data_IF_959298707054
#
_entry.id   IF_959298707054
#
_cell.length_a   1.000
_cell.length_b   1.000
_cell.length_c   1.000
_cell.angle_alpha   90.00
_cell.angle_beta   90.00
_cell.angle_gamma   90.00
#
_symmetry.space_group_name_H-M   'P 1'
#
loop_
_entity.id
_entity.type
_entity.pdbx_description
1 polymer ?
#
# COMPACT_ATOMS: atom_id res chain seq x y z
N UNK A 1 49.42 -36.09 43.86
CA UNK A 1 47.80 -35.58 44.34
C UNK A 1 47.49 -35.30 43.94
N UNK A 2 48.02 -34.38 43.12
CA UNK A 2 47.16 -32.78 42.38
C UNK A 2 46.38 -33.35 41.01
N UNK A 3 46.29 -34.37 40.06
CA UNK A 3 45.66 -34.09 38.83
C UNK A 3 43.66 -34.66 38.79
N UNK A 4 43.65 -35.15 40.01
CA UNK A 4 42.35 -35.56 40.03
C UNK A 4 41.28 -34.30 40.88
N UNK A 5 42.00 -33.17 41.36
CA UNK A 5 41.09 -32.03 41.78
C UNK A 5 40.83 -31.07 40.79
N UNK A 6 41.52 -31.29 39.87
CA UNK A 6 41.44 -30.39 38.57
C UNK A 6 40.06 -30.55 37.96
N UNK A 7 40.00 -32.42 37.69
CA UNK A 7 39.14 -32.49 37.36
C UNK A 7 37.48 -32.24 37.82
N UNK A 8 37.47 -32.27 39.05
CA UNK A 8 36.25 -32.05 39.62
C UNK A 8 36.04 -30.42 39.66
N UNK A 9 36.87 -29.75 39.50
CA UNK A 9 36.88 -28.52 39.46
C UNK A 9 36.35 -27.85 37.89
N UNK A 10 37.01 -28.75 36.95
CA UNK A 10 36.40 -28.32 35.78
C UNK A 10 34.74 -28.89 35.48
N UNK A 11 34.15 -30.06 36.33
CA UNK A 11 33.45 -30.89 36.36
C UNK A 11 31.75 -29.75 37.17
N UNK A 12 32.61 -29.02 38.12
CA UNK A 12 31.79 -28.01 39.02
C UNK A 12 31.69 -26.81 38.04
N UNK A 13 32.47 -26.30 37.55
CA UNK A 13 33.02 -25.11 36.51
C UNK A 13 31.90 -25.21 35.58
N UNK A 14 31.36 -26.53 34.96
CA UNK A 14 30.72 -26.83 33.76
C UNK A 14 29.54 -26.78 34.10
N UNK A 15 28.98 -27.29 35.26
CA UNK A 15 27.72 -27.03 35.86
C UNK A 15 26.62 -26.21 36.39
N UNK A 16 27.91 -25.13 37.03
CA UNK A 16 27.47 -23.58 37.37
C UNK A 16 27.28 -22.76 35.90
N UNK A 17 27.68 -23.09 34.71
CA UNK A 17 27.13 -22.54 33.12
C UNK A 17 25.59 -22.73 32.50
N UNK A 18 25.54 -23.79 32.60
CA UNK A 18 24.45 -24.90 32.15
C UNK A 18 22.90 -24.30 33.25
N UNK A 19 23.20 -23.66 34.31
CA UNK A 19 21.56 -23.22 34.72
C UNK A 19 21.57 -21.45 33.77
N UNK A 20 22.31 -21.15 33.02
CA UNK A 20 21.86 -20.09 32.14
C UNK A 20 21.76 -19.88 31.29
N UNK A 21 21.24 -20.88 30.72
CA UNK A 21 20.10 -20.64 29.24
C UNK A 21 18.66 -20.23 30.30
N UNK A 22 18.39 -18.99 29.23
CA UNK A 22 16.99 -18.00 29.93
C UNK A 22 15.81 -19.45 29.83
N UNK A 23 15.36 -19.77 30.35
CA UNK A 23 13.94 -20.81 30.28
C UNK A 23 13.08 -20.09 29.04
N UNK A 24 13.30 -20.68 27.51
CA UNK A 24 12.79 -20.23 26.40
C UNK A 24 11.74 -20.79 26.97
N UNK A 25 10.62 -20.24 28.02
CA UNK A 25 9.12 -20.16 28.60
C UNK A 25 8.76 -19.86 26.95
N UNK A 26 7.91 -21.34 26.49
CA UNK A 26 7.04 -21.37 25.60
C UNK A 26 6.95 -20.11 24.99
N UNK A 27 7.57 -19.51 24.11
CA UNK A 27 7.11 -18.54 23.21
C UNK A 27 6.12 -18.93 22.41
N UNK A 28 4.73 -18.49 23.21
CA UNK A 28 3.21 -18.98 22.53
C UNK A 28 4.00 -19.16 20.56
N UNK A 29 3.78 -20.59 20.30
CA UNK A 29 3.78 -20.28 18.98
C UNK A 29 2.66 -19.93 18.28
N UNK A 30 2.78 -18.45 17.67
CA UNK A 30 1.54 -17.56 17.16
C UNK A 30 1.31 -18.49 16.19
N UNK A 31 0.01 -19.52 16.11
CA UNK A 31 -0.63 -20.42 15.20
C UNK A 31 -1.04 -18.79 13.86
N UNK A 32 0.12 -19.25 12.99
CA UNK A 32 0.06 -18.86 11.70
C UNK A 32 -1.30 -19.12 11.01
N UNK A 33 -2.12 -17.96 11.40
CA UNK A 33 -3.54 -18.46 10.56
C UNK A 33 -3.20 -17.82 9.27
N UNK A 34 -3.74 -19.32 9.08
CA UNK A 34 -3.65 -19.15 7.04
C UNK A 34 -4.56 -18.46 7.00
N UNK A 35 -4.85 -17.08 5.83
CA UNK A 35 -6.14 -16.25 5.60
C UNK A 35 -6.13 -16.80 4.28
N UNK A 36 -7.68 -17.41 3.77
CA UNK A 36 -7.49 -18.14 2.80
C UNK A 36 -8.54 -16.80 1.87
N UNK A 37 -8.42 -16.73 1.00
CA UNK A 37 -8.39 -15.32 -0.44
C UNK A 37 -10.08 -16.57 -0.41
N UNK A 38 -11.21 -15.25 -0.32
CA UNK A 38 -12.46 -15.81 -0.56
C UNK A 38 -12.85 -15.37 -2.40
N UNK A 39 -11.79 -15.40 -2.96
CA UNK A 39 -11.77 -15.11 -4.44
C UNK A 39 -12.35 -16.05 -5.32
N UNK A 40 -12.34 -15.62 -6.49
CA UNK A 40 -12.69 -16.93 -7.15
C UNK A 40 -11.43 -17.21 -8.20
N UNK A 41 -11.32 -17.70 -8.81
CA UNK A 41 -10.24 -18.07 -9.92
C UNK A 41 -9.94 -17.13 -10.79
N UNK A 42 -11.05 -15.97 -11.33
CA UNK A 42 -11.29 -15.25 -12.28
C UNK A 42 -11.34 -14.07 -11.74
N UNK A 43 -11.45 -13.69 -10.62
CA UNK A 43 -11.07 -12.15 -10.02
C UNK A 43 -9.63 -11.96 -9.07
N UNK A 44 -8.99 -13.30 -9.53
CA UNK A 44 -7.28 -13.46 -8.94
C UNK A 44 -6.98 -13.68 -10.43
N UNK A 45 -6.90 -13.99 -11.38
CA UNK A 45 -6.91 -13.83 -12.70
C UNK A 45 -6.81 -12.66 -13.03
N UNK A 46 -8.03 -12.09 -13.24
CA UNK A 46 -8.07 -10.50 -13.45
C UNK A 46 -6.71 -9.58 -12.53
N UNK A 47 -6.58 -9.75 -11.60
CA UNK A 47 -5.21 -9.30 -11.14
C UNK A 47 -3.88 -9.08 -11.56
N UNK A 48 -3.61 -10.36 -12.56
CA UNK A 48 -2.52 -10.10 -13.43
C UNK A 48 -2.57 -9.68 -14.57
N UNK A 49 -3.53 -9.60 -14.95
CA UNK A 49 -4.06 -8.44 -16.57
C UNK A 49 -3.24 -7.48 -16.55
N UNK A 50 -2.63 -7.14 -17.41
CA UNK A 50 -2.72 -6.01 -18.02
C UNK A 50 -3.34 -4.96 -18.12
N UNK A 51 -3.00 -3.57 -17.48
CA UNK A 51 -4.18 -2.48 -17.38
C UNK A 51 -4.54 -2.40 -18.65
N UNK A 52 -5.86 -2.51 -19.60
CA UNK A 52 -6.37 -1.99 -20.63
C UNK A 52 -7.26 -0.51 -20.37
N UNK A 53 -7.53 0.31 -21.75
CA UNK A 53 -8.12 1.16 -21.53
C UNK A 53 -9.77 0.61 -21.05
N UNK A 54 -10.31 -0.32 -21.12
CA UNK A 54 -11.39 -0.54 -20.43
C UNK A 54 -11.49 -0.34 -18.67
N UNK A 55 -10.12 -0.98 -18.25
CA UNK A 55 -9.84 -0.63 -17.02
C UNK A 55 -8.08 -0.15 -16.31
N UNK A 56 -7.93 1.06 -16.92
CA UNK A 56 -6.61 1.40 -16.82
C UNK A 56 -6.37 1.63 -15.28
N UNK A 57 -4.94 2.00 -15.41
CA UNK A 57 -4.41 2.48 -13.80
C UNK A 57 -4.48 3.49 -13.73
N UNK A 58 -5.09 3.77 -12.32
CA UNK A 58 -4.98 5.56 -11.87
C UNK A 58 -4.42 5.74 -11.20
N UNK A 59 -3.18 6.55 -10.85
CA UNK A 59 -2.79 6.89 -9.70
C UNK A 59 -2.95 8.72 -9.40
N UNK A 60 -3.88 9.19 -8.62
CA UNK A 60 -4.55 10.54 -8.35
C UNK A 60 -3.39 11.14 -7.44
N UNK A 61 -2.84 12.50 -7.84
CA UNK A 61 -2.11 13.58 -6.67
C UNK A 61 -3.36 14.58 -6.66
N UNK A 62 -2.68 15.74 -5.99
CA UNK A 62 -3.68 16.77 -5.77
C UNK A 62 -4.24 17.47 -6.67
N UNK A 63 -3.75 17.49 -7.79
CA UNK A 63 -4.99 18.47 -9.18
C UNK A 63 -4.34 17.63 -10.48
N UNK A 64 -3.81 16.83 -10.41
CA UNK A 64 -3.55 15.33 -11.61
C UNK A 64 -3.70 14.20 -11.51
N UNK A 65 -4.06 13.40 -12.44
CA UNK A 65 -3.87 11.91 -12.15
C UNK A 65 -3.09 11.47 -13.13
N UNK A 66 -2.26 10.49 -12.93
CA UNK A 66 -1.23 9.39 -14.09
C UNK A 66 -2.17 8.43 -14.36
N UNK A 67 -2.43 7.75 -15.79
CA UNK A 67 -3.05 6.83 -16.27
C UNK A 67 -1.70 6.23 -16.89
N UNK A 68 -2.41 4.42 -16.92
CA UNK A 68 -1.12 3.72 -17.33
C UNK A 68 -2.41 2.46 -18.37
N UNK A 69 -2.38 2.14 -19.60
CA UNK A 69 -3.04 1.16 -20.09
C UNK A 69 -2.13 0.69 -21.31
N UNK A 70 -2.76 -0.55 -22.05
CA UNK A 70 -2.02 -0.89 -23.14
C UNK A 70 -3.56 -1.52 -24.19
N UNK A 71 -3.16 -1.36 -25.38
CA UNK A 71 -3.81 -1.37 -26.19
C UNK A 71 -3.40 -2.46 -27.03
N UNK A 72 -4.12 -3.61 -27.83
CA UNK A 72 -3.78 -4.23 -28.66
C UNK A 72 -2.62 -3.71 -29.80
N UNK A 73 -3.06 -3.29 -30.60
CA UNK A 73 -1.93 -2.45 -31.43
C UNK A 73 -1.54 -0.75 -31.20
N UNK A 74 -0.11 -0.52 -31.44
CA UNK A 74 -0.21 0.98 -31.63
C UNK A 74 -1.28 1.80 -31.81
N UNK A 75 -1.84 2.70 -31.28
CA UNK A 75 -2.42 3.51 -31.11
C UNK A 75 -1.97 5.12 -30.84
N UNK A 76 -2.85 5.93 -31.25
CA UNK A 76 -2.70 7.44 -30.56
C UNK A 76 -3.68 7.28 -29.46
N UNK A 77 -3.16 8.19 -28.78
CA UNK A 77 -4.50 8.63 -27.48
C UNK A 77 -5.03 9.96 -27.47
N UNK A 78 -6.28 10.64 -27.39
CA UNK A 78 -6.57 11.70 -27.23
C UNK A 78 -7.64 11.57 -25.85
N UNK A 79 -7.66 12.13 -24.57
CA UNK A 79 -8.05 12.28 -23.77
C UNK A 79 -9.41 13.42 -23.93
N UNK A 80 -10.47 13.90 -23.00
CA UNK A 80 -11.27 14.90 -22.91
C UNK A 80 -12.04 14.73 -21.59
N UNK A 81 -11.01 15.96 -20.84
CA UNK A 81 -12.23 16.34 -19.29
C UNK A 81 -12.88 17.51 -19.88
N UNK A 82 -13.81 17.55 -18.74
CA UNK A 82 -14.99 18.33 -18.62
C UNK A 82 -14.29 20.05 -19.05
N UNK A 83 -13.04 20.46 -19.71
CA UNK A 83 -12.54 21.55 -19.08
C UNK A 83 -11.22 21.85 -20.34
N UNK A 84 -10.82 20.44 -21.26
CA UNK A 84 -9.66 20.37 -22.04
C UNK A 84 -9.60 19.34 -22.60
N UNK A 85 -9.09 19.20 -23.85
CA UNK A 85 -8.90 17.94 -24.73
C UNK A 85 -7.24 17.78 -24.66
N UNK A 86 -6.55 16.80 -24.35
CA UNK A 86 -5.25 16.69 -24.50
C UNK A 86 -5.15 15.45 -25.66
N UNK A 87 -3.92 15.18 -26.36
CA UNK A 87 -3.85 14.75 -27.57
C UNK A 87 -2.19 14.34 -27.14
N UNK A 88 -2.19 12.98 -26.88
CA UNK A 88 -0.88 12.34 -25.69
C UNK A 88 0.08 11.49 -27.23
N UNK A 89 1.46 12.21 -27.32
CA UNK A 89 2.33 12.16 -28.48
C UNK A 89 2.89 10.72 -28.93
N UNK A 90 2.69 10.45 -30.56
CA UNK A 90 2.96 8.42 -30.29
C UNK A 90 2.09 8.24 -30.73
N UNK A 91 2.40 7.10 -31.40
CA UNK A 91 1.83 5.52 -31.54
C UNK A 91 2.03 4.95 -30.90
N UNK A 92 1.51 4.24 -29.98
CA UNK A 92 2.79 2.61 -29.37
C UNK A 92 1.63 1.91 -28.32
N UNK A 93 2.02 0.89 -28.14
CA UNK A 93 1.15 -0.37 -27.49
C UNK A 93 0.76 0.02 -25.82
N UNK A 94 1.42 0.87 -25.96
CA UNK A 94 2.05 0.90 -23.73
C UNK A 94 1.59 2.91 -23.78
N UNK A 95 0.29 2.73 -22.83
CA UNK A 95 0.19 3.93 -23.00
C UNK A 95 0.57 4.85 -21.58
N UNK A 96 1.30 5.40 -20.87
CA UNK A 96 1.16 6.23 -19.56
C UNK A 96 1.33 7.99 -19.83
N UNK A 97 0.33 8.29 -19.14
CA UNK A 97 0.30 10.14 -19.57
C UNK A 97 -0.26 10.70 -18.06
N UNK A 98 0.27 12.04 -18.04
CA UNK A 98 -0.70 12.83 -17.32
C UNK A 98 -1.71 13.80 -17.35
N UNK A 99 -2.37 13.72 -16.54
CA UNK A 99 -3.85 14.41 -16.86
C UNK A 99 -3.40 15.75 -15.67
N UNK A 100 -3.21 16.69 -16.11
CA UNK A 100 -3.37 18.24 -15.08
C UNK A 100 -4.50 18.85 -15.17
N UNK A 101 -4.11 19.91 -14.15
CA UNK A 101 -5.71 21.07 -13.91
C UNK A 101 -6.59 20.58 -13.73
N UNK A 102 -6.60 19.21 -13.27
CA UNK A 102 -8.54 18.59 -12.41
C UNK A 102 -8.75 19.26 -11.73
N UNK A 103 -9.99 19.55 -11.32
CA UNK A 103 -11.02 19.68 -9.74
C UNK A 103 -10.86 19.03 -9.22
N UNK A 104 -10.78 19.67 -8.13
CA UNK A 104 -11.64 18.67 -6.53
C UNK A 104 -13.26 18.05 -6.78
N UNK A 105 -12.91 16.63 -6.78
CA UNK A 105 -14.01 16.39 -6.17
C UNK A 105 -14.19 15.45 -7.94
N UNK A 106 -15.50 15.22 -8.60
CA UNK A 106 -15.61 14.31 -9.66
C UNK A 106 -15.02 14.99 -11.39
N UNK A 107 -13.98 13.95 -11.92
CA UNK A 107 -13.54 14.87 -12.95
C UNK A 107 -13.94 13.57 -14.06
N UNK A 108 -15.27 14.06 -15.25
CA UNK A 108 -15.23 13.02 -16.25
C UNK A 108 -14.31 13.18 -17.16
N UNK A 109 -13.67 12.08 -17.66
CA UNK A 109 -12.70 11.60 -18.43
C UNK A 109 -12.70 11.28 -19.61
N UNK A 110 -13.28 11.29 -20.63
CA UNK A 110 -13.41 10.18 -22.32
C UNK A 110 -11.91 10.35 -22.52
N UNK A 111 -11.28 8.88 -22.70
CA UNK A 111 -10.34 8.10 -23.30
C UNK A 111 -10.42 7.72 -24.76
N UNK A 112 -9.91 8.18 -25.92
CA UNK A 112 -9.82 7.60 -26.82
C UNK A 112 -8.63 7.06 -27.44
N UNK A 113 -8.71 5.93 -27.49
CA UNK A 113 -7.32 4.73 -28.77
C UNK A 113 -7.70 5.04 -30.17
N UNK A 114 -6.71 5.49 -31.09
CA UNK A 114 -7.18 5.70 -32.00
C UNK A 114 -6.07 4.63 -32.69
N UNK A 115 -6.47 3.74 -33.57
CA UNK A 115 -5.41 2.91 -34.06
C UNK A 115 -4.89 2.98 -35.22
N UNK A 116 -3.96 2.38 -35.76
CA UNK A 116 -3.38 2.83 -37.13
C UNK A 116 -4.19 2.60 -38.44
N UNK A 117 -5.13 1.65 -38.13
CA UNK A 117 -5.83 1.46 -39.31
C UNK A 117 -7.18 2.21 -39.21
N UNK A 118 -7.34 3.51 -38.08
CA UNK A 118 -8.04 4.26 -38.45
C UNK A 118 -9.67 3.84 -37.35
N UNK A 119 -9.58 2.94 -36.82
CA UNK A 119 -10.47 2.23 -35.85
C UNK A 119 -10.22 3.08 -34.68
N UNK A 120 -11.07 3.08 -33.55
CA UNK A 120 -11.37 3.58 -32.53
C UNK A 120 -11.97 3.03 -31.17
N UNK A 121 -11.77 2.79 -29.97
CA UNK A 121 -12.28 2.37 -28.82
C UNK A 121 -12.14 3.47 -27.57
N UNK A 122 -13.21 3.44 -27.09
CA UNK A 122 -13.35 4.51 -26.14
C UNK A 122 -13.86 4.28 -24.67
N UNK A 123 -13.29 4.45 -23.77
CA UNK A 123 -13.15 4.78 -22.27
C UNK A 123 -13.80 5.96 -21.49
N UNK A 124 -15.17 6.08 -20.86
CA UNK A 124 -15.14 7.04 -19.94
C UNK A 124 -14.98 6.37 -18.68
N UNK A 125 -14.20 7.41 -17.82
CA UNK A 125 -13.86 7.22 -16.45
C UNK A 125 -14.21 8.11 -15.30
N UNK A 126 -14.17 8.49 -14.60
CA UNK A 126 -14.63 9.38 -13.15
C UNK A 126 -13.22 8.89 -12.24
N UNK A 127 -12.62 10.29 -12.56
CA UNK A 127 -11.43 10.52 -11.66
C UNK A 127 -11.82 11.47 -10.16
N UNK A 128 -12.14 11.01 -9.17
CA UNK A 128 -12.36 11.31 -8.13
C UNK A 128 -10.64 12.15 -7.22
N UNK A 129 -10.89 13.84 -6.93
CA UNK A 129 -10.15 14.60 -6.45
C UNK A 129 -10.53 14.97 -5.32
N UNK A 130 -9.50 15.05 -4.01
CA UNK A 130 -9.70 15.44 -2.77
C UNK A 130 -10.06 16.81 -2.74
N UNK A 131 -11.60 16.81 -1.90
CA UNK A 131 -11.55 18.55 -1.65
C UNK A 131 -10.80 19.20 -1.52
N UNK A 132 -10.32 20.42 -1.31
CA UNK A 132 -9.71 21.70 -0.84
C UNK A 132 -10.26 21.64 0.65
N UNK A 133 -8.48 21.69 1.29
CA UNK A 133 -9.63 21.90 2.44
C UNK A 133 -10.23 22.84 2.80
N UNK A 134 -11.15 23.10 3.80
CA UNK A 134 -11.63 24.60 4.26
C UNK A 134 -10.83 25.12 4.83
N UNK A 135 -10.69 26.38 4.23
CA UNK A 135 -9.51 27.11 5.07
C UNK A 135 -10.34 27.96 6.62
N UNK A 136 -11.07 27.20 7.31
CA UNK A 136 -11.61 27.39 8.08
C UNK A 136 -11.87 25.79 8.99
N UNK A 137 -11.17 24.94 8.54
CA UNK A 137 -11.66 23.59 9.36
C UNK A 137 -10.58 23.35 10.47
N UNK A 138 -11.11 23.90 11.85
CA UNK A 138 -10.50 23.57 13.16
C UNK A 138 -9.36 22.50 13.16
N UNK A 139 -8.29 23.14 13.16
CA UNK A 139 -7.53 22.30 13.32
C UNK A 139 -7.57 21.72 14.84
N UNK A 140 -7.37 20.42 14.61
CA UNK A 140 -8.25 19.21 16.00
C UNK A 140 -6.42 19.28 16.63
N UNK A 141 -6.28 20.64 16.87
CA UNK A 141 -4.71 20.32 18.07
C UNK A 141 -5.27 19.95 19.13
N UNK A 142 -5.31 18.25 19.28
CA UNK A 142 -5.10 17.81 20.77
C UNK A 142 -4.57 18.64 21.52
N UNK A 143 -4.72 19.59 22.52
CA UNK A 143 -3.98 19.61 23.59
C UNK A 143 -4.50 18.47 24.49
N UNK A 144 -3.72 17.40 24.82
CA UNK A 144 -3.45 16.63 25.26
C UNK A 144 -2.49 17.46 26.23
N UNK A 145 -2.81 17.68 27.10
CA UNK A 145 -2.26 17.94 28.53
C UNK A 145 -2.22 16.53 29.33
N UNK A 146 -0.81 16.37 29.02
CA UNK A 146 -0.04 15.45 29.70
C UNK A 146 -0.96 14.72 30.74
N UNK A 147 -1.79 13.81 30.94
CA UNK A 147 -2.13 13.29 32.25
C UNK A 147 -1.40 12.34 32.86
N UNK A 148 -0.29 13.24 33.79
CA UNK A 148 0.45 12.43 34.37
C UNK A 148 -0.06 10.94 35.26
N UNK A 149 0.27 10.31 34.53
CA UNK A 149 -0.49 8.75 35.12
C UNK A 149 -0.03 8.36 36.51
N UNK A 150 -0.42 8.99 37.49
CA UNK A 150 0.00 8.75 38.81
C UNK A 150 -0.08 6.60 39.27
N UNK A 151 0.50 6.11 38.94
CA UNK A 151 1.08 4.61 39.42
C UNK A 151 0.51 4.62 40.88
N UNK A 152 -0.45 4.60 40.87
CA UNK A 152 -1.05 3.90 42.49
C UNK A 152 -0.14 2.55 42.84
N UNK A 153 0.73 2.97 43.66
CA UNK A 153 1.49 1.14 44.24
C UNK A 153 0.26 1.05 45.04
N UNK A 154 -0.64 -0.33 44.60
CA UNK A 154 -1.54 -1.33 45.41
C UNK A 154 -0.31 -2.34 46.07
N UNK A 155 -0.46 -2.46 47.45
CA UNK A 155 0.63 -3.25 48.03
C UNK A 155 0.80 -2.79 49.30
N UNK A 156 -0.43 -3.34 50.32
CA UNK A 156 0.80 -3.81 51.54
C UNK A 156 -1.05 -4.51 52.04
N UNK A 157 -0.79 -5.70 52.56
CA UNK A 157 -1.67 -7.11 53.36
C UNK A 157 -1.67 -6.76 54.67
N UNK A 158 -2.86 -6.54 55.03
CA UNK A 158 -3.27 -7.07 56.58
C UNK A 158 -4.25 -8.38 56.57
#
# INVERSE_FOLDING_TARGET
MKKKGYILLIIALLSLTLNWLPEIAHAQKEATGTTYTTATTNELMDMFLPYSIQNPYIETTKNSAELMFVTEEAATITTETNNQTQSIAGSTENHQFALANLQPGNNLVTITATMTDGTSESKIITINLPEKPKKNSKSFHDHSKNQQVTHRKKGHLL
#
